data_IF_848524240449
#
_entry.id   IF_848524240449
#
_cell.length_a   1.000
_cell.length_b   1.000
_cell.length_c   1.000
_cell.angle_alpha   90.00
_cell.angle_beta   90.00
_cell.angle_gamma   90.00
#
_symmetry.space_group_name_H-M   'P 1'
#
loop_
_entity.id
_entity.type
_entity.pdbx_description
1 polymer ?
#
# COMPACT_ATOMS: atom_id res chain seq x y z
N UNK A 1 3.13 0.99 15.68
CA UNK A 1 2.98 1.62 14.28
C UNK A 1 1.83 1.84 13.83
N UNK A 2 1.95 2.86 12.95
CA UNK A 2 0.80 3.65 13.00
C UNK A 2 0.49 3.47 11.14
N UNK A 3 -0.95 3.64 10.76
CA UNK A 3 -1.28 3.81 9.56
C UNK A 3 -0.97 4.98 8.69
N UNK A 4 -0.38 5.04 7.65
CA UNK A 4 -0.36 6.55 7.17
C UNK A 4 -0.42 6.39 5.45
N UNK A 5 -1.51 7.03 5.58
CA UNK A 5 -2.57 7.27 4.47
C UNK A 5 -2.54 8.21 3.03
N UNK A 6 -2.20 8.26 1.95
CA UNK A 6 -2.18 9.38 0.96
C UNK A 6 -3.01 8.84 0.35
N UNK A 7 -4.19 10.15 0.23
CA UNK A 7 -5.32 10.22 -1.05
C UNK A 7 -5.16 11.57 -1.21
N UNK A 8 -6.58 11.91 -2.09
CA UNK A 8 -7.14 13.02 -2.97
C UNK A 8 -8.45 13.12 -2.89
N UNK A 9 -9.07 14.46 -2.62
CA UNK A 9 -10.62 14.43 -2.68
C UNK A 9 -11.33 13.84 -3.64
N UNK A 10 -10.62 14.00 -5.64
CA UNK A 10 -10.80 13.17 -6.29
C UNK A 10 -11.66 11.29 -6.11
N UNK A 11 -10.29 10.99 -5.21
CA UNK A 11 -11.05 9.70 -4.67
C UNK A 11 -11.61 9.68 -3.82
N UNK A 12 -12.79 10.72 -3.00
CA UNK A 12 -13.48 10.22 -2.39
C UNK A 12 -14.84 9.05 -2.58
N UNK A 13 -14.84 8.13 -3.96
CA UNK A 13 -15.65 7.88 -4.18
C UNK A 13 -15.30 6.03 -3.71
N UNK A 14 -14.03 6.16 -3.47
CA UNK A 14 -13.06 5.33 -2.83
C UNK A 14 -13.60 4.89 -1.64
N UNK A 15 -13.17 6.21 -0.47
CA UNK A 15 -13.22 6.51 0.76
C UNK A 15 -14.23 5.36 1.65
N UNK A 16 -15.37 5.28 0.90
CA UNK A 16 -16.17 4.49 1.66
C UNK A 16 -15.80 2.94 1.81
N UNK A 17 -15.00 2.38 0.57
CA UNK A 17 -14.06 0.51 0.71
C UNK A 17 -13.37 0.71 1.59
N UNK A 18 -12.61 1.91 1.37
CA UNK A 18 -11.24 1.81 1.83
C UNK A 18 -11.26 2.08 3.65
N UNK A 19 -12.59 2.65 4.18
CA UNK A 19 -12.96 2.53 5.95
C UNK A 19 -13.84 1.53 6.22
N UNK A 20 -14.48 0.95 5.54
CA UNK A 20 -15.12 -0.52 5.60
C UNK A 20 -14.18 -1.38 5.51
N UNK A 21 -12.89 -1.44 4.83
CA UNK A 21 -11.69 -2.82 4.69
C UNK A 21 -10.65 -2.41 5.84
N UNK A 22 -10.41 -0.84 6.40
CA UNK A 22 -9.51 -0.75 7.67
C UNK A 22 -10.05 -0.91 8.94
N UNK A 23 -11.48 -0.61 9.22
CA UNK A 23 -12.62 -1.01 10.08
C UNK A 23 -12.13 -1.96 10.55
N UNK A 24 -12.11 -3.26 9.48
CA UNK A 24 -12.55 -4.73 9.66
C UNK A 24 -10.72 -5.42 10.11
N UNK A 25 -9.96 -4.57 9.19
CA UNK A 25 -8.99 -5.06 9.62
C UNK A 25 -8.09 -4.73 10.16
N UNK A 26 -7.84 -3.02 10.21
CA UNK A 26 -6.68 -2.20 10.76
C UNK A 26 -7.35 -1.00 11.77
N UNK A 27 -8.42 -1.81 13.02
CA UNK A 27 -8.76 -0.80 13.74
C UNK A 27 -7.86 -0.57 14.64
N UNK A 28 -7.25 -1.07 15.33
CA UNK A 28 -6.53 -1.15 16.63
C UNK A 28 -5.16 0.21 16.22
N UNK A 29 -5.16 0.64 14.59
CA UNK A 29 -3.98 1.41 14.20
C UNK A 29 -4.38 2.87 14.43
N UNK A 30 -3.55 3.88 15.10
CA UNK A 30 -2.74 5.28 14.67
C UNK A 30 -3.59 5.63 13.65
N UNK A 31 -3.93 6.09 13.25
CA UNK A 31 -4.54 6.56 11.61
C UNK A 31 -4.06 7.71 11.25
N UNK A 32 -3.33 8.19 10.06
CA UNK A 32 -2.87 9.64 9.68
C UNK A 32 -3.41 9.51 8.35
N UNK A 33 -3.80 10.86 8.08
CA UNK A 33 -4.33 10.91 6.54
C UNK A 33 -3.10 12.30 5.66
N UNK A 34 -2.89 11.99 4.60
CA UNK A 34 -2.41 13.14 4.01
C UNK A 34 -3.21 13.56 2.68
N UNK A 35 -4.09 14.42 3.14
CA UNK A 35 -4.97 15.23 2.09
C UNK A 35 -5.35 16.54 1.80
N UNK A 36 -5.66 16.58 0.54
CA UNK A 36 -5.86 18.16 0.20
C UNK A 36 -6.67 19.09 0.66
N UNK A 37 -7.88 18.21 1.44
CA UNK A 37 -9.04 18.37 2.02
C UNK A 37 -9.67 17.88 2.97
N UNK A 38 -10.28 18.76 4.24
CA UNK A 38 -10.39 17.80 5.57
C UNK A 38 -11.82 17.71 5.33
N UNK A 39 -12.56 18.43 4.37
CA UNK A 39 -14.11 18.61 4.47
C UNK A 39 -15.32 17.32 4.73
N UNK A 40 -14.74 16.17 4.37
CA UNK A 40 -15.25 14.54 4.21
C UNK A 40 -14.01 13.66 4.47
N UNK A 41 -13.33 14.10 5.26
CA UNK A 41 -12.91 12.92 5.78
C UNK A 41 -13.36 12.40 7.33
N UNK A 42 -12.99 10.83 7.92
CA UNK A 42 -13.51 10.61 8.91
C UNK A 42 -12.58 10.95 9.94
N UNK A 43 -13.43 11.92 11.10
CA UNK A 43 -12.58 12.31 12.37
C UNK A 43 -11.67 11.53 13.41
N UNK A 44 -11.87 9.79 12.86
CA UNK A 44 -10.77 8.97 13.35
C UNK A 44 -9.54 9.06 12.81
N UNK A 45 -9.06 9.71 11.79
CA UNK A 45 -8.02 9.93 11.23
C UNK A 45 -7.10 10.99 11.63
N UNK A 46 -6.30 11.49 12.02
CA UNK A 46 -5.24 13.12 12.13
C UNK A 46 -4.88 13.26 10.59
N UNK A 47 -5.87 14.24 10.02
CA UNK A 47 -5.52 14.70 8.69
C UNK A 47 -4.23 15.77 8.95
N UNK A 48 -3.59 15.39 7.87
CA UNK A 48 -2.39 16.23 7.55
C UNK A 48 -2.81 17.31 5.80
N UNK A 49 -2.79 18.40 6.06
CA UNK A 49 -3.31 19.44 4.78
C UNK A 49 -1.86 19.45 4.01
N UNK A 50 -2.06 19.22 2.74
CA UNK A 50 -0.73 19.74 1.57
C UNK A 50 -1.67 20.32 0.50
N UNK A 51 -0.89 21.47 0.29
CA UNK A 51 -1.20 22.28 -1.13
C UNK A 51 -1.28 21.68 -2.28
N UNK A 52 -2.95 21.74 -2.87
CA UNK A 52 -2.76 20.75 -4.48
C UNK A 52 -1.72 21.14 -5.68
N UNK A 53 -1.44 22.55 -5.56
CA UNK A 53 -0.51 23.24 -6.45
C UNK A 53 0.63 22.73 -6.61
N UNK A 54 0.98 21.84 -5.41
CA UNK A 54 2.29 21.35 -5.22
C UNK A 54 2.28 20.01 -6.26
N UNK A 55 3.60 19.20 -6.51
CA UNK A 55 3.79 18.33 -7.44
C UNK A 55 3.94 17.10 -6.07
N UNK A 56 3.23 16.15 -7.00
CA UNK A 56 2.92 14.92 -6.16
C UNK A 56 4.42 14.81 -5.11
N UNK A 57 5.69 14.74 -4.82
CA UNK A 57 6.43 14.85 -3.90
C UNK A 57 6.24 15.63 -2.71
N UNK A 58 6.14 17.20 -3.11
CA UNK A 58 5.75 18.10 -2.85
C UNK A 58 4.40 18.29 -1.94
N UNK A 59 3.95 17.37 -1.87
CA UNK A 59 2.83 17.13 -1.26
C UNK A 59 2.54 16.14 -0.27
N UNK A 60 3.60 15.27 -0.45
CA UNK A 60 3.78 13.96 0.65
C UNK A 60 4.91 14.95 1.56
N UNK A 61 6.03 15.26 1.30
CA UNK A 61 7.23 16.05 1.99
C UNK A 61 6.39 17.23 2.51
N UNK A 62 5.67 17.67 2.53
CA UNK A 62 5.24 19.01 3.41
C UNK A 62 4.42 18.63 4.63
N UNK A 63 3.55 17.23 4.08
CA UNK A 63 2.78 16.70 5.38
C UNK A 63 3.78 15.71 6.12
N UNK A 64 5.05 15.32 5.84
CA UNK A 64 5.66 14.28 6.36
C UNK A 64 6.95 15.25 7.34
N UNK A 65 7.14 16.56 7.33
CA UNK A 65 7.79 17.76 8.21
C UNK A 65 7.23 17.93 9.53
N UNK A 66 5.94 17.67 9.71
CA UNK A 66 5.01 17.80 10.59
C UNK A 66 4.77 16.40 11.47
N UNK A 67 5.62 15.04 11.25
CA UNK A 67 5.16 13.87 11.48
C UNK A 67 6.58 13.97 12.45
N UNK A 68 6.83 12.96 13.61
CA UNK A 68 7.92 12.70 14.25
C UNK A 68 8.99 11.38 13.28
N UNK A 69 10.32 11.28 13.08
CA UNK A 69 10.99 10.90 12.26
C UNK A 69 11.08 9.64 12.43
N UNK A 70 11.13 9.52 13.68
CA UNK A 70 11.39 7.85 14.45
C UNK A 70 9.82 6.74 14.57
N UNK A 71 9.17 7.86 14.15
CA UNK A 71 7.73 6.50 13.70
C UNK A 71 7.75 5.84 12.77
N UNK A 72 7.16 4.53 13.32
CA UNK A 72 7.15 3.43 12.05
C UNK A 72 6.01 3.35 11.97
N UNK A 73 5.54 3.19 10.37
CA UNK A 73 4.14 3.66 9.53
C UNK A 73 4.47 2.75 8.94
N UNK A 74 2.84 2.73 8.10
CA UNK A 74 2.32 1.63 7.09
C UNK A 74 2.34 2.52 6.28
N UNK A 75 2.99 2.63 5.23
CA UNK A 75 2.73 3.77 4.14
C UNK A 75 1.47 2.82 3.19
N UNK A 76 0.83 3.75 2.82
CA UNK A 76 -0.16 3.36 1.40
C UNK A 76 -1.09 3.99 0.59
N UNK A 77 -1.62 4.03 0.02
CA UNK A 77 -3.06 4.47 -1.00
C UNK A 77 -4.13 4.05 -0.46
N UNK A 78 -5.35 4.95 -1.26
CA UNK A 78 -6.84 4.71 -0.69
C UNK A 78 -6.90 3.25 -1.88
N UNK A 79 -6.38 3.12 -2.91
CA UNK A 79 -6.81 1.85 -3.76
C UNK A 79 -6.12 0.84 -3.35
N UNK A 80 -5.43 0.49 -2.01
CA UNK A 80 -4.82 -0.63 -1.97
C UNK A 80 -5.63 -1.37 -0.77
N UNK A 81 -6.76 -2.00 -1.08
CA UNK A 81 -7.85 -2.59 0.03
C UNK A 81 -6.96 -3.72 -0.06
N UNK A 82 -7.09 -3.77 1.84
CA UNK A 82 -7.42 -5.72 2.38
C UNK A 82 -8.44 -6.16 2.35
N UNK A 83 -7.94 -7.35 1.39
CA UNK A 83 -9.50 -8.31 1.38
C UNK A 83 -9.55 -9.83 2.44
N UNK A 84 -8.38 -9.76 3.17
CA UNK A 84 -8.19 -10.65 4.47
C UNK A 84 -7.12 -9.98 5.79
N UNK A 85 -7.82 -10.93 6.43
CA UNK A 85 -7.12 -10.50 8.15
C UNK A 85 -5.35 -10.77 7.59
N UNK A 86 -4.91 -9.70 7.91
CA UNK A 86 -3.03 -9.80 8.11
C UNK A 86 -2.93 -10.96 8.95
N UNK A 87 -1.32 -11.49 8.97
CA UNK A 87 -0.75 -11.94 9.90
C UNK A 87 -0.04 -11.18 11.04
N UNK A 88 -0.56 -10.41 11.79
CA UNK A 88 -0.15 -9.50 12.57
C UNK A 88 0.77 -9.57 13.00
N UNK A 89 1.40 -11.06 13.55
CA UNK A 89 2.93 -11.48 14.56
C UNK A 89 3.94 -11.09 13.23
N UNK A 90 3.81 -11.72 12.53
CA UNK A 90 4.82 -11.48 11.07
C UNK A 90 5.15 -9.80 10.60
N UNK A 91 3.61 -8.96 11.01
CA UNK A 91 3.82 -7.52 10.47
C UNK A 91 4.69 -7.34 11.68
N UNK A 92 4.47 -7.45 13.34
CA UNK A 92 4.82 -7.15 14.20
C UNK A 92 6.64 -7.23 14.30
N UNK A 93 7.06 -8.45 13.73
CA UNK A 93 8.64 -8.53 13.35
C UNK A 93 9.00 -8.08 12.53
N UNK A 94 8.50 -7.27 11.28
CA UNK A 94 8.74 -6.34 10.20
C UNK A 94 9.36 -5.46 11.23
N UNK A 95 7.99 -4.76 11.55
CA UNK A 95 8.16 -3.46 12.63
C UNK A 95 9.38 -3.30 13.30
N UNK A 96 9.74 -4.78 14.03
CA UNK A 96 10.84 -4.19 14.81
C UNK A 96 11.84 -4.63 14.08
N UNK A 97 12.46 -5.08 12.92
CA UNK A 97 13.16 -4.85 12.06
C UNK A 97 13.30 -3.76 11.79
N UNK A 98 12.65 -3.03 11.57
CA UNK A 98 12.50 -1.38 10.81
C UNK A 98 12.62 -0.72 12.31
N UNK A 99 12.36 -0.95 13.24
CA UNK A 99 12.06 -0.37 14.38
C UNK A 99 13.84 0.04 14.82
N UNK A 100 14.51 -1.38 14.52
CA UNK A 100 15.85 -1.75 15.18
C UNK A 100 16.91 -0.94 14.22
N UNK A 101 16.60 -0.39 13.15
CA UNK A 101 17.28 0.16 12.18
C UNK A 101 18.35 -1.26 11.37
N UNK A 102 17.82 -2.24 11.33
CA UNK A 102 18.06 -3.85 10.78
C UNK A 102 18.09 -3.55 9.33
N UNK A 103 16.84 -3.21 9.03
CA UNK A 103 16.56 -2.66 7.32
C UNK A 103 15.56 -1.03 7.45
N UNK A 104 15.88 -0.66 6.04
CA UNK A 104 14.76 0.88 5.96
C UNK A 104 13.75 0.74 5.48
N UNK A 105 13.58 -0.30 4.43
CA UNK A 105 11.82 -0.26 4.53
C UNK A 105 11.22 -2.05 3.92
N UNK A 106 10.26 -2.53 4.08
CA UNK A 106 9.62 -3.94 4.38
C UNK A 106 8.28 -3.90 3.12
N UNK A 107 8.56 -3.46 2.01
CA UNK A 107 7.59 -3.86 0.87
C UNK A 107 6.71 -4.26 0.91
N UNK A 108 5.40 -4.84 1.48
CA UNK A 108 4.36 -5.91 1.70
C UNK A 108 3.95 -6.62 0.50
N UNK A 109 4.44 -7.16 -0.45
CA UNK A 109 4.27 -7.98 -1.32
C UNK A 109 5.80 -8.36 -2.58
N UNK A 110 5.94 -9.21 -2.90
CA UNK A 110 6.75 -9.28 -3.97
C UNK A 110 6.43 -8.92 -5.36
N UNK A 111 7.04 -8.29 -6.14
CA UNK A 111 6.97 -7.85 -7.84
C UNK A 111 8.02 -8.44 -9.05
N UNK A 112 8.99 -8.66 -8.09
CA UNK A 112 9.99 -9.49 -8.96
C UNK A 112 10.34 -10.99 -8.70
N UNK A 113 10.20 -11.78 -9.53
CA UNK A 113 11.04 -12.99 -9.55
C UNK A 113 12.68 -13.50 -9.19
N UNK A 114 13.18 -14.58 -8.94
CA UNK A 114 14.52 -14.78 -8.21
C UNK A 114 15.12 -14.22 -7.73
N UNK A 115 14.18 -13.14 -6.65
CA UNK A 115 14.90 -12.30 -5.64
C UNK A 115 15.50 -13.03 -4.39
N UNK A 116 16.76 -12.12 -3.91
CA UNK A 116 17.95 -13.30 -3.15
C UNK A 116 17.11 -13.19 -1.69
N UNK A 117 16.83 -14.46 -0.83
CA UNK A 117 16.55 -14.56 0.69
C UNK A 117 17.33 -13.83 1.04
N UNK A 118 16.61 -12.65 2.61
CA UNK A 118 16.96 -12.11 3.20
C UNK A 118 17.85 -12.77 4.36
N UNK A 119 18.80 -12.66 5.40
CA UNK A 119 19.34 -13.18 6.31
C UNK A 119 18.30 -12.64 7.79
N UNK A 120 17.92 -11.81 7.85
CA UNK A 120 16.68 -10.98 9.16
C UNK A 120 15.77 -11.71 8.93
N UNK A 121 14.76 -12.31 8.14
CA UNK A 121 13.57 -13.23 8.33
C UNK A 121 13.67 -14.00 7.20
N UNK A 122 12.57 -15.23 7.57
CA UNK A 122 12.49 -16.48 6.09
C UNK A 122 11.27 -15.96 5.49
N UNK A 123 10.30 -14.95 5.74
CA UNK A 123 9.54 -14.61 4.61
C UNK A 123 10.02 -13.03 3.79
N UNK A 124 11.66 -12.72 4.10
CA UNK A 124 11.82 -11.69 3.30
C UNK A 124 13.11 -11.91 1.85
N UNK A 125 12.68 -11.42 1.49
CA UNK A 125 13.50 -10.77 0.21
C UNK A 125 14.33 -9.70 -0.17
N UNK A 126 15.39 -9.81 -0.66
CA UNK A 126 16.28 -8.53 -0.81
C UNK A 126 15.20 -7.56 -2.03
N UNK A 127 15.29 -6.96 -2.25
CA UNK A 127 14.89 -5.79 -3.46
C UNK A 127 15.61 -5.61 -4.68
N UNK A 128 15.88 -5.77 -5.46
CA UNK A 128 16.37 -5.43 -6.47
C UNK A 128 17.08 -3.67 -6.88
N UNK A 129 18.44 -3.55 -6.70
CA UNK A 129 19.01 -2.35 -7.05
C UNK A 129 18.03 -1.03 -7.98
N UNK A 130 17.54 -1.63 -8.83
CA UNK A 130 17.03 -0.83 -9.85
C UNK A 130 15.59 -0.39 -9.15
N UNK A 131 14.94 -1.18 -8.57
CA UNK A 131 13.66 -0.87 -7.65
C UNK A 131 13.72 -0.85 -6.26
N UNK A 132 13.98 -0.10 -5.62
CA UNK A 132 14.19 -0.09 -4.17
C UNK A 132 13.01 0.13 -3.57
N UNK A 133 12.48 1.13 -3.87
CA UNK A 133 10.68 1.46 -3.32
C UNK A 133 9.90 1.12 -4.47
N UNK A 134 8.66 1.17 -4.31
CA UNK A 134 7.23 1.54 -4.99
C UNK A 134 6.29 1.71 -4.19
N UNK A 135 5.37 2.32 -4.93
CA UNK A 135 4.01 2.81 -4.14
C UNK A 135 2.76 1.52 -4.07
N UNK A 136 3.45 1.06 -2.70
CA UNK A 136 2.66 -0.02 -2.53
C UNK A 136 3.14 -0.30 -0.86
N UNK A 137 2.09 -0.98 -0.05
CA UNK A 137 2.09 -0.92 1.16
C UNK A 137 3.15 -1.11 1.57
N UNK A 138 4.05 -0.53 2.41
CA UNK A 138 5.32 -0.52 2.70
C UNK A 138 5.53 0.12 4.63
N UNK A 139 6.30 -0.82 5.44
CA UNK A 139 6.40 -0.54 6.28
C UNK A 139 8.04 0.71 6.81
N UNK A 140 7.90 1.39 6.94
CA UNK A 140 9.43 1.90 7.17
C UNK A 140 9.26 3.06 8.26
N UNK A 141 10.01 4.19 8.26
CA UNK A 141 10.25 4.88 9.48
C UNK A 141 9.57 6.25 8.27
N UNK A 142 9.41 7.37 9.34
CA UNK A 142 9.00 8.86 8.62
C UNK A 142 10.17 9.24 8.20
N UNK A 143 11.52 9.25 8.73
CA UNK A 143 12.63 9.63 7.86
C UNK A 143 13.16 9.24 7.21
N UNK A 144 12.79 7.66 6.71
CA UNK A 144 13.32 6.40 5.58
C UNK A 144 12.36 7.23 4.49
N UNK A 145 11.17 7.26 4.75
CA UNK A 145 10.34 8.26 3.67
C UNK A 145 10.74 9.41 3.23
N UNK A 146 10.77 10.52 4.03
CA UNK A 146 11.38 11.93 3.97
C UNK A 146 12.66 11.33 2.76
N UNK A 147 13.56 11.02 3.50
CA UNK A 147 15.01 10.65 2.25
C UNK A 147 14.87 9.76 0.76
N UNK A 148 13.48 8.98 0.70
CA UNK A 148 13.13 8.41 -0.22
C UNK A 148 12.67 9.44 -1.17
N UNK A 149 11.73 11.01 -0.56
CA UNK A 149 10.88 11.46 -1.60
C UNK A 149 12.13 12.87 -1.75
N UNK A 150 12.78 12.71 -0.62
CA UNK A 150 13.94 14.16 -0.62
C UNK A 150 14.98 13.53 -2.04
N UNK A 151 15.27 12.17 -2.19
CA UNK A 151 16.90 11.88 -2.91
C UNK A 151 16.43 11.88 -4.51
N UNK A 152 14.86 11.15 -4.49
CA UNK A 152 14.34 10.55 -5.62
C UNK A 152 14.03 11.45 -6.81
N UNK A 153 14.37 11.90 -7.65
CA UNK A 153 13.61 13.10 -8.68
C UNK A 153 12.10 12.08 -9.33
N UNK A 154 11.49 13.43 -9.70
CA UNK A 154 10.13 12.73 -10.56
C UNK A 154 9.04 13.78 -10.17
N UNK A 155 8.36 14.31 -11.27
CA UNK A 155 7.06 15.18 -10.96
C UNK A 155 5.80 14.51 -10.43
N UNK A 156 5.75 13.42 -10.94
CA UNK A 156 4.19 12.42 -11.20
C UNK A 156 4.73 11.53 -10.28
N UNK A 157 3.85 10.26 -10.27
CA UNK A 157 4.26 8.85 -9.24
C UNK A 157 4.63 8.06 -9.93
N UNK A 158 4.69 8.01 -11.67
CA UNK A 158 5.28 7.08 -12.27
C UNK A 158 6.69 6.98 -12.58
N UNK A 159 6.93 8.54 -12.99
CA UNK A 159 8.43 8.85 -13.21
C UNK A 159 9.41 8.62 -11.65
N UNK A 160 8.56 9.21 -10.50
CA UNK A 160 9.32 8.52 -9.51
C UNK A 160 9.38 7.39 -9.02
N UNK A 161 8.23 6.26 -9.04
CA UNK A 161 8.48 4.84 -9.08
C UNK A 161 9.97 4.64 -9.85
N UNK A 162 9.85 4.90 -11.39
CA UNK A 162 10.84 4.55 -12.26
C UNK A 162 12.25 5.01 -11.91
N UNK A 163 12.69 5.75 -10.90
CA UNK A 163 13.77 6.47 -10.63
C UNK A 163 14.18 5.90 -9.25
N UNK A 164 13.60 5.02 -8.46
CA UNK A 164 13.75 4.69 -6.91
C UNK A 164 15.25 3.31 -7.23
N UNK A 165 15.99 3.40 -7.99
CA UNK A 165 17.11 3.00 -7.56
C UNK A 165 18.64 3.03 -6.85
N UNK A 166 19.29 2.68 -6.73
CA UNK A 166 20.42 2.82 -6.20
C UNK A 166 21.24 3.92 -6.54
N UNK A 167 20.94 4.14 -7.45
CA UNK A 167 21.84 5.49 -8.49
C UNK A 167 21.34 6.40 -7.17
N UNK A 168 20.24 6.87 -6.67
CA UNK A 168 19.54 8.01 -5.65
C UNK A 168 19.26 7.35 -4.10
N UNK A 169 19.26 6.14 -4.09
CA UNK A 169 18.92 5.36 -2.76
C UNK A 169 20.16 4.58 -2.52
N UNK A 170 21.50 4.42 -1.90
CA UNK A 170 22.17 3.89 -1.88
C UNK A 170 22.61 2.90 -1.01
N UNK A 171 22.23 3.64 0.28
CA UNK A 171 22.45 3.01 1.29
C UNK A 171 21.19 2.59 2.35
N UNK A 172 20.17 1.90 0.99
CA UNK A 172 18.24 1.84 1.47
C UNK A 172 18.77 0.49 1.63
N UNK A 173 18.84 -0.15 2.66
CA UNK A 173 18.23 -1.73 2.65
C UNK A 173 16.93 -1.52 2.80
N UNK A 174 16.43 -2.41 1.56
CA UNK A 174 15.36 -2.52 1.03
C UNK A 174 14.40 -4.26 0.58
N UNK A 175 13.68 -4.21 1.54
CA UNK A 175 13.04 -5.69 1.14
C UNK A 175 11.53 -5.65 0.75
N UNK A 176 11.75 -7.19 0.70
CA UNK A 176 9.95 -7.17 0.20
C UNK A 176 9.75 -8.62 1.35
N UNK A 177 8.20 -8.41 1.27
CA UNK A 177 7.51 -9.68 1.57
C UNK A 177 7.46 -10.64 0.61
N UNK A 178 7.84 -12.35 1.04
CA UNK A 178 7.58 -13.27 0.87
C UNK A 178 6.73 -14.26 1.45
N UNK A 179 5.72 -15.01 0.49
CA UNK A 179 5.11 -16.23 1.03
C UNK A 179 4.83 -17.41 0.03
N UNK A 180 5.85 -18.02 0.52
CA UNK A 180 6.38 -19.91 -0.39
C UNK A 180 5.17 -19.97 -0.81
N UNK A 181 4.20 -20.49 0.17
CA UNK A 181 2.57 -21.11 0.44
C UNK A 181 1.83 -20.92 -1.04
N UNK A 182 1.57 -18.96 -1.24
CA UNK A 182 1.11 -18.37 -2.42
C UNK A 182 2.18 -17.17 -3.47
N UNK A 183 2.81 -18.26 -3.73
CA UNK A 183 3.73 -17.91 -5.18
C UNK A 183 2.86 -17.81 -6.51
N UNK A 184 1.63 -17.03 -6.52
CA UNK A 184 0.68 -16.95 -7.21
C UNK A 184 0.95 -15.32 -7.71
N UNK A 185 1.29 -15.12 -8.90
CA UNK A 185 1.60 -13.88 -9.31
C UNK A 185 0.07 -13.14 -10.51
N UNK A 186 -0.46 -12.11 -9.80
CA UNK A 186 -1.38 -11.43 -10.62
C UNK A 186 -1.04 -10.56 -11.23
N UNK A 187 -1.70 -10.58 -12.35
CA UNK A 187 -1.35 -9.57 -13.55
C UNK A 187 0.35 -9.35 -14.15
N UNK A 188 1.22 -8.38 -13.99
CA UNK A 188 2.47 -8.10 -14.78
C UNK A 188 2.98 -7.93 -13.43
N UNK A 189 3.12 -7.84 -12.42
CA UNK A 189 3.77 -7.02 -11.00
C UNK A 189 3.92 -7.35 -10.00
N UNK A 190 2.38 -8.18 -9.46
CA UNK A 190 2.94 -8.75 -8.22
C UNK A 190 2.25 -9.91 -8.12
N UNK A 191 2.43 -10.31 -6.87
CA UNK A 191 2.39 -11.37 -6.02
C UNK A 191 1.18 -11.65 -4.86
N UNK A 192 0.81 -12.63 -5.26
CA UNK A 192 -0.41 -12.89 -3.78
C UNK A 192 0.67 -12.68 -2.54
N UNK A 193 -0.17 -12.61 -1.55
CA UNK A 193 0.23 -12.74 -0.23
C UNK A 193 -0.59 -12.97 1.06
N UNK A 194 -0.39 -14.04 2.00
CA UNK A 194 -1.38 -14.63 2.84
C UNK A 194 -0.83 -13.71 4.07
N UNK A 195 -0.12 -13.28 4.56
CA UNK A 195 1.00 -12.23 5.06
C UNK A 195 0.09 -10.80 5.51
N UNK A 196 0.07 -10.30 3.87
CA UNK A 196 -0.84 -8.97 3.78
C UNK A 196 -1.40 -8.95 2.73
N UNK A 197 -2.91 -9.59 2.50
CA UNK A 197 -3.60 -10.09 1.64
C UNK A 197 -4.50 -9.07 1.48
N UNK A 198 -3.85 -8.01 0.11
CA UNK A 198 -4.90 -6.84 -0.53
C UNK A 198 -4.92 -6.53 -1.53
N UNK A 199 -5.60 -6.01 -2.35
CA UNK A 199 -5.43 -5.66 -3.82
C UNK A 199 -4.50 -4.48 -4.18
N UNK A 200 -3.58 -5.02 -4.78
CA UNK A 200 -2.46 -4.14 -5.30
C UNK A 200 -2.61 -3.12 -5.61
N UNK A 201 -3.96 -3.11 -6.49
CA UNK A 201 -3.95 -1.67 -7.54
C UNK A 201 -5.82 -1.96 -8.00
N UNK A 202 -6.52 -1.45 -7.07
CA UNK A 202 -7.97 -1.66 -7.11
C UNK A 202 -8.83 -0.62 -8.26
N UNK A 203 -8.14 0.25 -8.55
CA UNK A 203 -8.25 1.37 -9.65
C UNK A 203 -7.54 1.90 -10.51
N UNK A 204 -7.59 1.71 -11.92
CA UNK A 204 -7.08 1.88 -13.10
C UNK A 204 -7.89 2.84 -13.48
N UNK A 205 -6.94 4.14 -14.17
CA UNK A 205 -7.32 5.04 -14.63
C UNK A 205 -9.21 5.42 -14.86
N UNK A 206 -9.49 5.56 -12.93
CA UNK A 206 -10.59 5.74 -12.75
C UNK A 206 -11.86 4.53 -12.44
N UNK A 207 -11.46 3.53 -12.91
CA UNK A 207 -11.98 2.50 -13.10
C UNK A 207 -11.68 1.69 -12.22
N UNK A 208 -12.42 0.48 -11.41
CA UNK A 208 -12.63 -0.10 -10.65
C UNK A 208 -11.91 -1.92 -11.40
N UNK A 209 -10.81 -2.48 -11.30
CA UNK A 209 -9.66 -3.21 -11.55
C UNK A 209 -10.40 -4.57 -11.70
N UNK A 210 -12.03 -5.49 -12.07
CA UNK A 210 -12.27 -6.01 -12.13
C UNK A 210 -11.85 -7.55 -12.95
N UNK A 211 -10.88 -7.10 -14.03
CA UNK A 211 -10.17 -7.79 -14.49
C UNK A 211 -9.60 -9.01 -13.66
N UNK A 212 -8.15 -8.29 -12.79
CA UNK A 212 -7.47 -9.06 -11.55
C UNK A 212 -7.94 -9.19 -10.63
N UNK A 213 -9.07 -8.50 -10.01
CA UNK A 213 -9.37 -8.53 -8.57
C UNK A 213 -11.41 -8.64 -8.62
N UNK A 214 -11.46 -9.42 -9.57
CA UNK A 214 -13.25 -9.70 -9.77
C UNK A 214 -13.77 -10.34 -7.85
N UNK A 215 -13.10 -11.49 -8.00
CA UNK A 215 -13.23 -11.81 -6.27
C UNK A 215 -13.52 -10.82 -5.17
N UNK A 216 -12.31 -10.38 -5.04
CA UNK A 216 -12.29 -9.89 -3.97
C UNK A 216 -12.94 -8.52 -4.40
N UNK A 217 -13.36 -7.28 -4.92
CA UNK A 217 -13.96 -6.67 -5.07
C UNK A 217 -15.44 -6.88 -4.65
N UNK A 218 -16.11 -7.88 -5.17
CA UNK A 218 -17.15 -8.23 -5.22
C UNK A 218 -17.67 -8.50 -3.76
N UNK A 219 -16.49 -9.23 -2.56
CA UNK A 219 -17.04 -9.41 -1.40
C UNK A 219 -16.83 -8.18 -0.82
N UNK A 220 -15.75 -7.04 -1.42
CA UNK A 220 -15.88 -5.71 -0.64
C UNK A 220 -16.77 -5.08 -0.98
N UNK A 221 -17.45 -5.33 -2.25
CA UNK A 221 -18.05 -4.23 -2.32
C UNK A 221 -20.09 -4.75 -2.01
N UNK A 222 -20.21 -5.93 -1.88
CA UNK A 222 -21.21 -6.71 -1.41
C UNK A 222 -21.55 -7.12 -0.17
N UNK A 223 -20.20 -7.15 0.99
CA UNK A 223 -20.08 -7.87 1.90
C UNK A 223 -19.95 -9.37 2.40
N UNK A 224 -20.12 -9.55 0.95
CA UNK A 224 -20.84 -10.96 1.18
C UNK A 224 -19.59 -12.19 0.17
N UNK A 225 -19.43 -13.22 0.35
CA UNK A 225 -18.47 -14.30 0.01
C UNK A 225 -18.90 -14.47 -1.62
N UNK A 226 -17.85 -14.10 -2.47
CA UNK A 226 -18.22 -14.35 -3.97
C UNK A 226 -18.61 -16.16 -4.44
N UNK A 227 -19.70 -16.09 -5.05
CA UNK A 227 -20.22 -17.18 -5.23
C UNK A 227 -20.43 -17.40 -6.95
N UNK A 228 -18.98 -18.45 -7.66
CA UNK A 228 -19.50 -18.21 -8.99
C UNK A 228 -20.63 -18.52 -9.56
N UNK A 229 -21.92 -19.45 -8.89
CA UNK A 229 -23.18 -20.06 -9.14
C UNK A 229 -24.34 -18.56 -9.58
N UNK A 230 -23.75 -17.62 -8.11
CA UNK A 230 -24.52 -16.06 -7.93
C UNK A 230 -23.81 -15.04 -8.67
N UNK A 231 -22.87 -15.33 -9.32
CA UNK A 231 -22.36 -14.46 -10.11
C UNK A 231 -22.93 -14.41 -11.46
N UNK A 232 -23.36 -15.82 -12.02
CA UNK A 232 -24.07 -15.99 -13.24
C UNK A 232 -25.33 -15.50 -13.39
N UNK A 233 -26.02 -15.63 -12.24
CA UNK A 233 -27.61 -15.53 -12.02
C UNK A 233 -27.94 -13.90 -11.92
N UNK A 234 -26.84 -13.32 -11.26
CA UNK A 234 -26.59 -11.22 -11.19
C UNK A 234 -26.26 -10.74 -12.46
N UNK A 235 -25.81 -11.35 -13.36
CA UNK A 235 -25.93 -10.79 -14.71
C UNK A 235 -26.73 -11.33 -15.79
N UNK A 236 -27.33 -12.87 -15.37
CA UNK A 236 -29.01 -12.73 -16.38
C UNK A 236 -29.81 -11.49 -15.94
N UNK A 237 -30.29 -11.19 -14.77
CA UNK A 237 -30.98 -10.26 -14.12
C UNK A 237 -30.36 -8.70 -14.44
N UNK A 238 -29.68 -8.44 -15.31
CA UNK A 238 -29.00 -7.30 -15.78
C UNK A 238 -29.16 -7.09 -16.45
N UNK A 239 -29.39 -8.42 -17.55
CA UNK A 239 -29.88 -7.80 -19.18
C UNK A 239 -31.20 -7.97 -19.78
N UNK A 240 -32.19 -7.93 -18.29
CA UNK A 240 -34.26 -8.13 -18.55
C UNK A 240 -34.61 -6.73 -17.62
N UNK A 241 -33.84 -5.59 -17.94
CA UNK A 241 -34.35 -4.37 -17.73
C UNK A 241 -33.81 -3.38 -18.92
#
# INVERSE_FOLDING_TARGET
>A
MKLLLYTHSDYNWVWKYWHQQTDKFLNNFEKICLLNSQSMFRDDYLVIKYNDQNTYKNRILSCLDRLNDNDVVLFLHEDMFLYNMPKFNIINEYCDLVRNDKCHTIKLIRAFENLEKSTLHKNLLINPYNQLFSIQPTILKIKTLKQVYLSVPGNNIWEFEANTSNKYLKDLISLCSFDEKLDFKRGKFHYDSSIFPYICTAVIKGKWNYKEYKEELFEIFYNKKFNHLNYYFSRLNLFKN
#
